data_IF_855624091008
#
_entry.id   IF_855624091008
#
_cell.length_a   1.000
_cell.length_b   1.000
_cell.length_c   1.000
_cell.angle_alpha   90.00
_cell.angle_beta   90.00
_cell.angle_gamma   90.00
#
_symmetry.space_group_name_H-M   'P 1'
#
loop_
_entity.id
_entity.type
_entity.pdbx_description
1 polymer ?
#
# COMPACT_ATOMS: atom_id res chain seq x y z
N UNK A 1 -15.61 -9.44 7.68
CA UNK A 1 -14.07 -9.48 7.21
C UNK A 1 -13.40 -9.09 7.84
N UNK A 2 -12.07 -8.82 8.28
CA UNK A 2 -11.80 -7.48 9.08
C UNK A 2 -10.24 -7.14 7.91
N UNK A 3 -10.22 -5.94 7.87
CA UNK A 3 -9.23 -5.90 7.03
C UNK A 3 -8.13 -5.13 7.49
N UNK A 4 -6.89 -4.58 7.75
CA UNK A 4 -6.07 -3.84 7.75
C UNK A 4 -5.31 -3.35 6.65
N UNK A 5 -5.33 -1.88 6.18
CA UNK A 5 -4.63 -1.04 5.48
C UNK A 5 -3.70 -0.29 6.43
N UNK A 6 -2.37 -1.18 5.87
CA UNK A 6 -1.05 -0.50 6.81
C UNK A 6 0.15 0.36 6.04
N UNK A 7 0.32 1.80 5.93
CA UNK A 7 0.65 2.77 5.43
C UNK A 7 2.15 2.42 5.85
N UNK A 8 3.39 2.29 4.71
CA UNK A 8 4.49 2.23 5.13
C UNK A 8 5.73 3.13 4.32
N UNK A 9 6.84 3.65 5.20
CA UNK A 9 7.31 4.30 4.24
C UNK A 9 8.04 5.67 5.54
N UNK A 10 8.67 6.66 4.84
CA UNK A 10 9.69 7.56 5.63
C UNK A 10 9.68 8.68 4.92
N UNK A 11 8.94 9.54 5.64
CA UNK A 11 8.45 10.67 5.35
C UNK A 11 9.52 11.80 5.24
N UNK A 12 10.88 11.55 5.94
CA UNK A 12 11.95 12.14 5.71
C UNK A 12 12.81 12.08 4.44
N UNK A 13 12.55 10.97 3.44
CA UNK A 13 12.37 10.49 2.48
C UNK A 13 12.26 11.25 1.22
N UNK A 14 11.68 12.13 0.94
CA UNK A 14 10.68 12.37 -0.48
C UNK A 14 9.87 11.46 -0.55
N UNK A 15 10.11 10.76 -1.88
CA UNK A 15 8.53 9.59 -2.45
C UNK A 15 8.39 8.48 -1.82
N UNK A 16 9.70 8.27 -0.53
CA UNK A 16 9.64 7.05 0.32
C UNK A 16 8.57 7.42 1.33
N UNK A 17 8.16 8.71 1.44
CA UNK A 17 6.98 9.37 2.86
C UNK A 17 5.90 8.54 1.92
N UNK A 18 5.17 8.23 0.57
CA UNK A 18 4.29 8.28 -0.33
C UNK A 18 3.11 7.24 0.69
N UNK A 19 3.36 6.10 1.66
CA UNK A 19 2.77 5.63 2.68
C UNK A 19 2.41 6.34 3.41
N UNK A 20 2.49 7.01 4.13
CA UNK A 20 2.55 8.39 5.13
C UNK A 20 1.39 9.23 4.78
N UNK A 21 1.70 9.81 3.35
CA UNK A 21 0.54 10.96 2.69
C UNK A 21 -0.68 10.02 2.43
N UNK A 22 -0.40 9.04 2.23
CA UNK A 22 -1.90 7.62 1.58
C UNK A 22 -2.85 7.77 2.71
N UNK A 23 -1.85 7.49 4.33
CA UNK A 23 -2.29 7.35 5.25
C UNK A 23 -3.41 8.81 5.45
N UNK A 24 -2.34 9.86 5.44
CA UNK A 24 -2.91 11.46 6.06
C UNK A 24 -4.32 11.31 5.01
N UNK A 25 -4.16 11.33 3.67
CA UNK A 25 -5.36 11.29 3.18
C UNK A 25 -6.84 10.66 3.24
N UNK A 26 -6.23 8.84 3.43
CA UNK A 26 -7.19 7.96 3.79
C UNK A 26 -7.83 8.60 4.69
N UNK A 27 -7.24 8.79 5.98
CA UNK A 27 -7.96 8.85 7.60
C UNK A 27 -8.33 10.31 7.82
N UNK A 28 -7.96 11.19 6.83
CA UNK A 28 -8.86 12.96 6.86
C UNK A 28 -9.69 12.71 5.75
N UNK A 29 -9.86 12.16 4.62
CA UNK A 29 -11.09 12.26 3.86
C UNK A 29 -12.04 11.05 3.81
N UNK A 30 -11.83 10.21 4.32
CA UNK A 30 -12.60 8.78 4.02
C UNK A 30 -13.36 8.39 5.79
N UNK A 31 -14.19 7.97 5.93
CA UNK A 31 -14.78 7.06 6.95
C UNK A 31 -15.12 5.52 6.78
N UNK A 32 -14.57 4.74 7.30
CA UNK A 32 -14.12 3.48 7.25
C UNK A 32 -15.09 2.41 7.82
N UNK A 33 -15.56 1.47 7.28
CA UNK A 33 -16.39 0.90 8.49
C UNK A 33 -15.55 0.08 9.50
N UNK A 34 -15.96 -0.36 10.68
CA UNK A 34 -15.58 -0.60 12.36
C UNK A 34 -14.58 -1.73 12.01
N UNK A 35 -14.74 -2.47 10.65
CA UNK A 35 -14.16 -3.80 10.41
C UNK A 35 -12.70 -3.46 9.75
N UNK A 36 -12.75 -1.94 9.41
CA UNK A 36 -11.01 -1.73 8.69
C UNK A 36 -10.68 -1.26 9.14
N UNK A 37 -9.05 -1.16 9.87
CA UNK A 37 -8.46 -0.27 10.11
C UNK A 37 -7.46 0.27 9.20
N UNK A 38 -6.82 1.65 9.62
CA UNK A 38 -5.83 2.34 8.77
C UNK A 38 -4.81 2.74 9.12
N UNK A 39 -3.80 1.90 9.23
CA UNK A 39 -2.36 2.30 10.14
C UNK A 39 -1.54 2.73 9.29
N UNK A 40 -0.26 3.71 10.15
CA UNK A 40 0.98 4.02 9.92
C UNK A 40 1.86 3.06 10.39
N UNK A 41 2.58 2.61 9.51
CA UNK A 41 3.55 1.72 10.21
C UNK A 41 5.03 1.97 10.57
N UNK A 42 4.90 3.56 8.98
CA UNK A 42 6.63 3.52 8.93
C UNK A 42 7.14 3.00 8.08
N UNK A 43 8.37 3.02 9.10
CA UNK A 43 9.62 2.22 8.50
C UNK A 43 9.46 0.32 9.24
N UNK A 44 8.63 0.36 10.52
CA UNK A 44 8.42 -0.58 11.48
C UNK A 44 7.73 -2.09 10.73
N UNK A 45 7.96 -2.20 9.76
CA UNK A 45 6.47 -3.12 9.48
C UNK A 45 6.42 -4.51 9.87
N UNK A 46 7.86 -5.32 10.59
CA UNK A 46 7.97 -6.29 11.23
C UNK A 46 7.39 -6.31 12.79
N UNK A 47 7.11 -5.34 13.31
CA UNK A 47 6.53 -5.31 14.48
C UNK A 47 4.99 -5.09 14.53
N UNK A 48 4.61 -5.24 13.09
CA UNK A 48 2.84 -6.07 12.91
C UNK A 48 2.67 -7.50 12.78
N UNK A 49 3.86 -8.19 12.66
CA UNK A 49 4.08 -10.06 12.82
C UNK A 49 2.88 -10.50 13.78
N UNK A 50 2.74 -9.53 14.81
CA UNK A 50 2.04 -10.10 16.04
C UNK A 50 0.53 -10.07 16.13
N UNK A 51 -0.01 -9.04 14.73
CA UNK A 51 -1.32 -8.38 14.43
C UNK A 51 -1.77 -8.80 13.42
N UNK A 52 -1.12 -10.29 12.31
CA UNK A 52 -1.44 -10.52 11.57
C UNK A 52 -2.50 -11.45 11.71
N UNK A 53 -2.24 -12.62 12.20
CA UNK A 53 -3.96 -13.33 13.00
C UNK A 53 -5.05 -12.98 13.51
N UNK A 54 -4.81 -11.36 13.74
CA UNK A 54 -5.90 -10.23 13.86
C UNK A 54 -6.80 -10.06 12.79
N UNK A 55 -6.69 -10.09 11.19
CA UNK A 55 -7.32 -9.72 10.33
C UNK A 55 -7.13 -10.85 9.06
N UNK A 56 -8.24 -10.58 8.53
CA UNK A 56 -8.34 -11.26 7.40
C UNK A 56 -7.74 -11.41 5.95
N UNK A 57 -7.51 -10.16 5.97
CA UNK A 57 -6.92 -8.87 4.48
C UNK A 57 -5.97 -8.24 5.59
N UNK A 58 -4.37 -8.13 4.91
CA UNK A 58 -4.06 -7.15 5.00
C UNK A 58 -3.27 -6.05 4.13
N UNK A 59 -3.63 -5.19 3.60
CA UNK A 59 -3.41 -4.29 2.31
C UNK A 59 -2.22 -3.64 2.62
N UNK A 60 -1.18 -3.45 2.53
CA UNK A 60 -0.05 -2.82 2.53
C UNK A 60 0.14 -1.26 1.35
N UNK A 61 0.38 -0.34 1.46
CA UNK A 61 0.80 1.08 0.76
C UNK A 61 1.94 1.27 1.04
N UNK A 62 2.77 1.22 -0.07
CA UNK A 62 3.98 1.20 -0.15
C UNK A 62 4.72 2.26 -1.35
N UNK A 63 5.90 2.84 -1.60
CA UNK A 63 6.72 3.70 -2.42
C UNK A 63 7.59 2.27 -2.94
N UNK A 64 7.55 2.20 -4.64
CA UNK A 64 8.44 0.78 -5.33
C UNK A 64 9.23 1.38 -6.03
N UNK A 65 11.10 1.32 -6.08
CA UNK A 65 11.81 1.88 -7.06
C UNK A 65 11.94 0.74 -7.73
N UNK A 66 12.97 1.09 -8.50
CA UNK A 66 13.88 0.67 -9.25
C UNK A 66 13.27 -0.82 -10.18
N UNK A 67 11.53 -0.18 -10.69
CA UNK A 67 10.69 -0.61 -11.80
C UNK A 67 11.27 0.06 -13.37
N UNK A 68 11.07 -0.88 -14.59
CA UNK A 68 10.73 -0.31 -15.58
C UNK A 68 9.94 0.63 -15.59
N UNK A 69 9.26 0.71 -15.06
CA UNK A 69 7.79 1.39 -14.92
C UNK A 69 8.28 2.91 -15.09
N UNK A 70 7.55 4.02 -15.95
CA UNK A 70 7.00 5.61 -15.27
C UNK A 70 6.98 5.66 -13.91
N UNK A 71 7.18 6.71 -13.30
CA UNK A 71 7.32 7.20 -12.07
C UNK A 71 5.28 7.76 -12.02
N UNK A 72 4.82 7.66 -11.19
CA UNK A 72 2.99 7.18 -10.80
C UNK A 72 2.82 6.34 -11.31
N UNK A 73 3.20 4.77 -11.93
CA UNK A 73 2.72 3.29 -12.09
C UNK A 73 2.25 2.73 -11.18
N UNK A 74 1.32 2.69 -10.78
CA UNK A 74 0.49 1.74 -9.90
C UNK A 74 0.40 0.36 -9.79
N UNK A 75 1.45 -0.30 -9.14
CA UNK A 75 1.06 -2.10 -8.93
C UNK A 75 0.03 -2.70 -7.97
N UNK A 76 -0.29 -3.27 -8.26
CA UNK A 76 -1.06 -4.54 -7.10
C UNK A 76 -0.39 -5.58 -7.05
N UNK A 77 -0.26 -6.82 -6.29
CA UNK A 77 0.28 -7.51 -6.18
C UNK A 77 0.51 -8.17 -4.74
N UNK A 78 0.77 -9.63 -4.88
CA UNK A 78 0.43 -10.37 -3.47
C UNK A 78 1.83 -11.10 -3.25
N UNK A 79 2.00 -11.32 -1.47
CA UNK A 79 3.07 -12.19 -1.48
C UNK A 79 3.62 -13.43 -2.60
N UNK A 80 2.72 -13.75 -2.69
CA UNK A 80 2.92 -15.31 -3.68
C UNK A 80 3.85 -14.66 -5.16
N UNK A 81 3.48 -13.28 -5.27
CA UNK A 81 4.14 -12.68 -6.85
C UNK A 81 5.40 -12.21 -6.51
N UNK A 82 5.51 -11.86 -5.30
CA UNK A 82 7.29 -11.62 -5.28
C UNK A 82 7.86 -12.84 -5.20
N UNK A 83 7.47 -13.65 -4.29
CA UNK A 83 8.04 -14.49 -4.45
C UNK A 83 8.82 -16.00 -5.18
N UNK A 84 7.68 -15.54 -6.39
CA UNK A 84 7.88 -16.56 -7.79
C UNK A 84 8.81 -15.72 -8.98
N UNK A 85 8.84 -13.99 -8.62
CA UNK A 85 9.56 -13.37 -9.58
C UNK A 85 10.64 -13.94 -9.03
N UNK A 86 11.61 -14.25 -8.08
CA UNK A 86 13.10 -14.37 -7.91
C UNK A 86 13.78 -12.98 -7.95
N UNK A 87 13.68 -11.83 -8.45
CA UNK A 87 13.82 -10.54 -8.40
C UNK A 87 13.44 -10.04 -7.70
N UNK A 88 14.32 -8.91 -6.49
CA UNK A 88 13.86 -7.82 -5.73
C UNK A 88 13.41 -6.88 -6.27
N UNK A 89 12.07 -6.57 -6.26
CA UNK A 89 11.37 -4.97 -6.81
C UNK A 89 11.75 -4.51 -5.68
N UNK A 90 12.40 -3.32 -5.76
CA UNK A 90 13.61 -2.32 -5.60
C UNK A 90 13.41 -1.38 -4.52
N UNK A 91 12.55 -2.08 -3.17
CA UNK A 91 12.26 -1.30 -2.44
C UNK A 91 12.66 -2.36 -1.14
N UNK A 92 13.60 -1.62 -0.32
CA UNK A 92 13.68 -2.41 1.13
C UNK A 92 12.64 -2.36 2.24
N UNK A 93 11.21 -1.88 1.53
CA UNK A 93 10.28 -1.85 2.47
C UNK A 93 9.70 -3.40 1.62
N UNK A 94 9.89 -3.75 0.78
CA UNK A 94 8.64 -4.90 -0.06
C UNK A 94 9.64 -6.24 0.07
N UNK A 95 10.75 -6.32 0.81
CA UNK A 95 11.13 -7.43 1.51
C UNK A 95 10.93 -7.44 2.93
N UNK A 96 10.44 -6.03 3.84
CA UNK A 96 10.15 -6.52 4.72
C UNK A 96 8.29 -7.00 4.96
N UNK A 97 7.63 -6.76 4.07
CA UNK A 97 6.54 -7.15 3.83
C UNK A 97 6.56 -8.93 3.51
N UNK A 98 7.03 -9.25 2.63
CA UNK A 98 7.43 -10.57 1.85
C UNK A 98 8.04 -11.41 3.41
N UNK A 99 8.48 -10.71 4.06
CA UNK A 99 9.48 -11.37 5.64
C UNK A 99 7.85 -11.08 6.66
N UNK A 100 7.43 -10.34 6.31
CA UNK A 100 6.27 -10.28 7.82
C UNK A 100 5.06 -11.21 7.48
N UNK A 101 4.57 -11.89 6.18
CA UNK A 101 3.97 -13.15 6.18
C UNK A 101 4.51 -14.47 6.00
N UNK A 102 5.73 -14.62 5.67
CA UNK A 102 6.85 -15.72 5.87
C UNK A 102 6.60 -16.23 7.32
N UNK A 103 7.00 -14.83 8.34
CA UNK A 103 7.04 -15.05 9.48
C UNK A 103 5.95 -15.03 10.26
N UNK A 104 4.68 -14.69 9.52
CA UNK A 104 3.10 -14.86 10.05
C UNK A 104 2.90 -16.53 9.50
N UNK A 105 3.21 -16.94 8.81
CA UNK A 105 3.15 -18.12 7.73
C UNK A 105 4.05 -19.28 8.78
N UNK A 106 5.50 -19.05 9.25
CA UNK A 106 5.83 -19.74 10.47
C UNK A 106 5.00 -19.96 11.77
N UNK A 107 4.30 -18.96 12.00
CA UNK A 107 3.63 -19.10 13.39
C UNK A 107 2.31 -19.64 12.91
N UNK A 108 1.97 -20.46 11.78
CA UNK A 108 0.35 -20.83 11.10
C UNK A 108 -0.65 -19.50 11.69
N UNK A 109 -0.14 -18.43 11.47
CA UNK A 109 -1.57 -17.18 11.08
C UNK A 109 -2.07 -16.88 9.62
N UNK A 110 -2.80 -17.19 9.11
CA UNK A 110 -3.44 -17.15 7.78
C UNK A 110 -4.31 -15.67 7.60
N UNK A 111 -3.38 -14.75 6.97
CA UNK A 111 -4.02 -13.80 6.14
C UNK A 111 -3.79 -13.47 5.21
N UNK A 112 -4.73 -12.96 3.99
CA UNK A 112 -3.89 -12.90 2.65
C UNK A 112 -3.55 -11.53 2.57
N UNK A 113 -3.08 -11.57 2.09
CA UNK A 113 -1.61 -10.40 2.00
C UNK A 113 -2.10 -9.43 0.51
N UNK A 114 -2.28 -8.43 0.38
CA UNK A 114 -1.99 -7.28 -0.88
C UNK A 114 -1.78 -6.56 -0.90
N UNK A 115 -0.37 -5.58 -1.72
CA UNK A 115 0.51 -4.65 -1.75
C UNK A 115 -0.24 -3.65 -2.82
N UNK A 116 -0.25 -2.90 -2.60
CA UNK A 116 -0.69 -1.54 -3.52
C UNK A 116 0.99 -0.49 -3.43
N UNK A 117 1.25 -0.51 -4.60
CA UNK A 117 2.54 0.51 -4.42
C UNK A 117 2.54 1.18 -5.75
N UNK A 118 3.24 2.95 -5.67
CA UNK A 118 3.58 3.50 -6.79
C UNK A 118 4.95 3.27 -7.38
N UNK A 119 5.57 3.14 -7.95
CA UNK A 119 7.15 3.70 -9.07
C UNK A 119 7.37 4.68 -8.30
N UNK A 120 8.06 4.98 -7.65
CA UNK A 120 8.45 6.55 -7.38
C UNK A 120 9.83 7.24 -8.09
N UNK A 121 9.53 8.43 -8.43
CA UNK A 121 10.82 9.05 -9.17
C UNK A 121 12.13 9.34 -8.50
N UNK A 122 11.71 9.87 -6.95
CA UNK A 122 13.25 9.20 -6.23
C UNK A 122 12.70 9.49 -4.55
N UNK A 123 12.86 7.78 -4.01
CA UNK A 123 12.69 7.13 -2.95
C UNK A 123 14.27 7.28 -2.13
N UNK A 124 15.47 7.24 -2.75
CA UNK A 124 16.82 7.55 -1.87
C UNK A 124 17.27 9.07 -2.06
N UNK A 125 16.72 9.71 -1.81
CA UNK A 125 17.44 10.97 -2.22
C UNK A 125 18.75 11.18 -1.15
N UNK A 126 19.95 11.70 -1.51
CA UNK A 126 21.39 12.13 -0.55
C UNK A 126 21.04 12.98 0.77
N UNK A 127 19.90 13.69 0.91
CA UNK A 127 19.45 14.24 1.81
C UNK A 127 18.30 13.85 2.12
N UNK A 128 17.75 14.69 3.87
CA UNK A 128 16.26 14.69 4.05
C UNK A 128 15.59 15.29 3.78
N UNK A 129 14.84 14.90 3.14
CA UNK A 129 14.04 15.95 2.31
C UNK A 129 12.08 15.50 2.64
N UNK A 130 11.20 16.77 3.08
CA UNK A 130 10.17 16.18 3.68
C UNK A 130 8.97 16.70 2.13
N UNK A 131 8.04 15.64 1.52
CA UNK A 131 6.87 16.04 0.40
C UNK A 131 7.63 14.85 -0.48
N UNK A 132 6.61 15.11 -1.44
CA UNK A 132 6.55 14.20 -2.47
C UNK A 132 6.89 15.07 -3.58
N UNK A 133 7.34 14.10 -4.64
CA UNK A 133 8.04 14.87 -5.98
C UNK A 133 6.81 15.46 -6.49
N UNK A 134 6.92 16.42 -7.50
CA UNK A 134 5.63 16.81 -8.48
C UNK A 134 4.76 15.88 -8.99
N UNK A 135 5.82 14.87 -9.71
CA UNK A 135 5.14 13.54 -10.63
C UNK A 135 4.38 12.73 -9.35
N UNK A 136 5.13 12.37 -8.80
CA UNK A 136 3.92 11.31 -7.68
C UNK A 136 3.52 12.01 -6.95
N UNK A 137 3.07 13.33 -6.36
CA UNK A 137 2.12 14.02 -5.68
C UNK A 137 1.05 14.33 -6.58
N UNK A 138 1.30 13.97 -7.97
CA UNK A 138 0.05 14.37 -8.55
C UNK A 138 -0.38 13.20 -9.23
N UNK A 139 0.09 11.83 -8.95
CA UNK A 139 -0.61 10.75 -9.03
C UNK A 139 -1.10 10.31 -7.61
N UNK A 140 -1.16 10.94 -6.80
CA UNK A 140 -1.61 10.15 -5.18
C UNK A 140 -3.35 10.39 -5.31
N UNK A 141 -3.95 10.94 -5.78
CA UNK A 141 -5.70 10.88 -5.98
C UNK A 141 -5.70 9.01 -6.84
N UNK A 142 -4.88 8.96 -7.73
CA UNK A 142 -5.13 7.58 -8.15
C UNK A 142 -4.52 6.39 -7.29
N UNK A 143 -3.69 6.54 -6.87
CA UNK A 143 -3.52 5.06 -5.74
C UNK A 143 -4.50 5.30 -4.54
N UNK A 144 -4.83 6.84 -3.90
CA UNK A 144 -5.66 6.72 -2.91
C UNK A 144 -7.56 5.60 -3.79
N UNK A 145 -7.39 6.09 -4.63
CA UNK A 145 -8.39 5.74 -6.05
C UNK A 145 -8.56 3.99 -5.42
N UNK A 146 -7.27 3.90 -5.95
CA UNK A 146 -6.75 2.19 -6.00
C UNK A 146 -6.92 1.45 -4.87
N UNK A 147 -6.36 1.67 -3.69
CA UNK A 147 -7.11 1.54 -2.53
C UNK A 147 -8.38 1.31 -2.16
N UNK A 148 -8.97 2.29 -2.42
CA UNK A 148 -10.39 2.70 -2.07
C UNK A 148 -11.40 1.75 -2.95
N UNK A 149 -10.95 1.32 -3.77
CA UNK A 149 -11.94 0.31 -5.14
C UNK A 149 -11.28 -1.30 -4.54
N UNK A 150 -10.23 -1.67 -4.13
CA UNK A 150 -9.70 -2.99 -3.84
C UNK A 150 -10.54 -2.79 -2.30
N UNK A 151 -11.24 -2.14 -1.39
CA UNK A 151 -12.29 -2.39 0.05
C UNK A 151 -13.18 -2.35 -0.56
N UNK A 152 -13.81 -1.79 -1.95
CA UNK A 152 -15.43 -2.05 -2.42
C UNK A 152 -15.56 -2.89 -2.97
N UNK A 153 -14.12 -3.07 -3.80
CA UNK A 153 -14.80 -4.65 -4.19
C UNK A 153 -14.30 -6.18 -3.11
N UNK A 154 -14.34 -5.82 -2.18
CA UNK A 154 -14.08 -6.89 -1.02
C UNK A 154 -15.63 -6.23 0.00
N UNK A 155 -16.87 -5.74 -0.63
CA UNK A 155 -17.63 -5.20 -0.15
C UNK A 155 -18.35 -4.41 1.34
N UNK A 156 -16.81 -3.44 1.13
CA UNK A 156 -16.51 -2.22 2.60
C UNK A 156 -17.40 -0.92 1.77
N UNK A 157 -18.25 -0.58 2.61
CA UNK A 157 -18.81 0.84 2.51
C UNK A 157 -18.43 1.62 3.27
N UNK A 158 -17.58 3.12 2.39
CA UNK A 158 -16.25 3.64 2.69
C UNK A 158 -17.37 5.00 2.44
N UNK A 159 -16.99 6.21 3.23
CA UNK A 159 -17.84 7.36 3.12
C UNK A 159 -17.29 8.59 2.62
N UNK A 160 -17.01 9.13 2.02
CA UNK A 160 -16.21 10.54 1.77
C UNK A 160 -16.83 11.37 3.15
N UNK A 161 -16.04 12.11 4.00
CA UNK A 161 -16.18 12.58 5.13
C UNK A 161 -16.67 14.32 4.43
N UNK A 162 -16.42 14.81 3.46
CA UNK A 162 -16.62 16.42 2.91
C UNK A 162 -18.10 16.32 2.50
N UNK A 163 -18.35 14.98 1.97
CA UNK A 163 -19.65 15.19 1.25
C UNK A 163 -21.04 14.14 1.95
N UNK A 164 -20.48 13.13 2.62
CA UNK A 164 -21.48 12.01 3.56
C UNK A 164 -21.70 11.21 2.44
N UNK A 165 -21.41 11.52 0.91
CA UNK A 165 -21.64 10.49 -0.23
C UNK A 165 -20.59 9.05 0.14
N UNK A 166 -21.19 7.86 -0.25
CA UNK A 166 -20.56 6.65 -0.55
C UNK A 166 -19.09 6.93 -1.67
N UNK A 167 -18.14 6.26 -1.67
CA UNK A 167 -17.48 6.33 -2.26
C UNK A 167 -17.80 5.20 -3.68
N UNK A 168 -17.56 6.08 -5.20
CA UNK A 168 -17.68 5.08 -6.28
C UNK A 168 -16.49 4.96 -7.12
N UNK A 169 -15.74 3.67 -7.19
CA UNK A 169 -14.16 3.53 -7.25
C UNK A 169 -14.37 4.35 -8.91
N UNK A 170 -13.36 4.43 -9.53
CA UNK A 170 -13.45 4.75 -10.87
C UNK A 170 -12.65 3.75 -11.19
N UNK A 171 -12.41 3.85 -12.44
CA UNK A 171 -11.66 2.55 -13.52
C UNK A 171 -10.17 3.50 -13.79
N UNK A 172 -9.47 2.71 -13.03
CA UNK A 172 -7.65 3.63 -12.78
C UNK A 172 -7.35 2.15 -13.61
N UNK A 173 -5.67 2.74 -14.38
CA UNK A 173 -5.17 1.44 -14.56
C UNK A 173 -4.05 1.18 -13.65
N UNK A 174 -4.53 -0.08 -12.94
CA UNK A 174 -3.73 -0.94 -12.03
C UNK A 174 -2.84 -2.12 -12.63
N UNK A 175 -1.52 -2.00 -13.04
CA UNK A 175 -1.07 -3.10 -13.78
C UNK A 175 -0.82 -3.77 -12.62
N UNK A 176 -1.69 -5.08 -12.72
CA UNK A 176 -1.76 -6.34 -12.11
C UNK A 176 -0.77 -7.03 -12.85
N UNK A 177 0.46 -7.28 -12.55
CA UNK A 177 1.59 -8.03 -13.06
C UNK A 177 1.04 -9.87 -12.97
N UNK A 178 0.01 -10.38 -13.38
CA UNK A 178 -0.70 -11.30 -13.56
C UNK A 178 -0.86 -11.87 -15.30
N UNK A 179 -0.11 -11.22 -16.28
CA UNK A 179 -0.65 -11.63 -17.24
C UNK A 179 0.81 -11.39 -18.23
N UNK A 180 1.18 -12.80 -18.24
CA UNK A 180 1.58 -12.88 -19.54
C UNK A 180 2.73 -14.12 -19.31
N UNK A 181 2.46 -15.57 -19.38
CA UNK A 181 3.77 -16.44 -19.37
C UNK A 181 2.78 -17.26 -20.25
#
# INVERSE_FOLDING_TARGET
MKIAIICVGNELMLDDGLGIEAYRQLVNSYEFPADVDVMCAGCMTMDMVSKVDEYDLMISVDAIDETSEPAGTIFRYTPDDVARRGTPMGSLHELKLADLFDAAALLDYECEGVCIGMQVENGTPSEFIQGLTPTVNAKMPMLIDTILAELVNRGCRIVVKATGGEVKPGFHHVMTEAADA
#
